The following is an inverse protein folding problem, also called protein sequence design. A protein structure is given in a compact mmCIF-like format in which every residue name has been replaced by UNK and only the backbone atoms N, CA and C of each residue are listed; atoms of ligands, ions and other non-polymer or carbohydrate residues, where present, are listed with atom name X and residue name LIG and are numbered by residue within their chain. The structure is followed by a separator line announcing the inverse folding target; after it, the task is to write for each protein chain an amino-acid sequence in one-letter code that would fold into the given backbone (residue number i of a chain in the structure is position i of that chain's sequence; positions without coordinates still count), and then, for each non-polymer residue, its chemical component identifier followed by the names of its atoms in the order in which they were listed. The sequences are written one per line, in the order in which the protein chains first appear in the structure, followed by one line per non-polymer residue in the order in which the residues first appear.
data_IF_595949610019
#
_entry.id   IF_595949610019
#
_cell.length_a   1.000
_cell.length_b   1.000
_cell.length_c   1.000
_cell.angle_alpha   90.00
_cell.angle_beta   90.00
_cell.angle_gamma   90.00
#
_symmetry.space_group_name_H-M   'P 1'
#
loop_
_entity.id
_entity.type
_entity.pdbx_description
1 polymer ?
#
# COMPACT_ATOMS: atom_id res chain seq x y z
N UNK A 1 15.97 -39.37 3.75
CA UNK A 1 14.80 -39.21 2.82
C UNK A 1 14.97 -37.81 2.73
N UNK A 2 15.18 -36.61 1.54
CA UNK A 2 14.74 -35.00 1.56
C UNK A 2 13.96 -35.33 0.01
N UNK A 3 12.63 -34.34 0.84
CA UNK A 3 11.49 -33.90 0.16
C UNK A 3 11.05 -32.78 -0.65
N UNK A 4 11.24 -31.96 -1.43
CA UNK A 4 10.92 -30.56 -1.35
C UNK A 4 9.69 -30.43 -2.55
N UNK A 5 8.80 -29.87 -2.21
CA UNK A 5 7.32 -29.73 -2.63
C UNK A 5 7.41 -28.27 -3.08
N UNK A 6 7.37 -27.96 -4.08
CA UNK A 6 7.97 -26.60 -5.21
C UNK A 6 6.33 -26.42 -5.23
N UNK A 7 5.69 -25.01 -5.06
CA UNK A 7 4.53 -24.86 -5.55
C UNK A 7 5.48 -23.07 -6.52
N UNK A 8 5.16 -23.86 -7.46
CA UNK A 8 4.92 -22.52 -8.63
C UNK A 8 3.76 -21.48 -9.29
N UNK A 9 3.69 -20.38 -8.83
CA UNK A 9 2.48 -19.27 -8.65
C UNK A 9 2.93 -18.60 -10.29
N UNK A 10 2.40 -18.62 -11.47
CA UNK A 10 2.66 -17.87 -12.59
C UNK A 10 2.41 -16.49 -12.18
N UNK A 11 3.28 -15.45 -12.59
CA UNK A 11 2.98 -13.69 -12.03
C UNK A 11 3.15 -12.94 -13.80
N UNK A 12 2.70 -12.19 -13.67
CA UNK A 12 2.69 -11.34 -14.70
C UNK A 12 2.47 -9.69 -14.34
N UNK A 13 3.74 -8.51 -15.01
CA UNK A 13 3.60 -7.71 -14.85
C UNK A 13 3.50 -6.86 -16.06
N UNK A 14 2.20 -6.15 -16.02
CA UNK A 14 2.18 -5.10 -16.78
C UNK A 14 2.89 -3.63 -16.19
N UNK A 15 3.45 -3.17 -17.32
CA UNK A 15 4.42 -2.01 -17.34
C UNK A 15 3.13 -0.90 -17.28
N UNK A 16 3.50 0.31 -17.07
CA UNK A 16 2.81 1.39 -17.79
C UNK A 16 2.82 1.64 -19.07
N UNK A 17 4.02 0.92 -19.61
CA UNK A 17 4.28 1.14 -21.44
C UNK A 17 3.53 0.56 -22.16
N UNK A 18 3.11 -0.99 -21.09
CA UNK A 18 1.99 -1.92 -22.06
C UNK A 18 2.80 -3.05 -21.98
N UNK A 19 3.86 -2.92 -22.01
CA UNK A 19 5.06 -4.18 -21.72
C UNK A 19 4.29 -5.34 -20.81
N UNK A 20 4.43 -6.43 -21.16
CA UNK A 20 3.78 -7.40 -20.02
C UNK A 20 5.37 -8.28 -20.03
N UNK A 21 5.41 -8.36 -18.85
CA UNK A 21 7.00 -9.33 -18.29
C UNK A 21 6.65 -10.34 -17.37
N UNK A 22 6.22 -11.64 -18.15
CA UNK A 22 5.88 -13.17 -17.34
C UNK A 22 6.74 -13.52 -16.73
N UNK A 23 6.77 -13.77 -15.39
CA UNK A 23 7.59 -14.33 -14.44
C UNK A 23 6.62 -15.37 -14.12
N UNK A 24 7.73 -16.68 -13.07
CA UNK A 24 7.33 -17.27 -11.83
C UNK A 24 7.42 -17.02 -10.82
N UNK A 25 6.64 -17.09 -9.58
CA UNK A 25 7.44 -17.35 -8.10
C UNK A 25 6.78 -18.68 -7.40
N UNK A 26 8.05 -18.80 -6.68
CA UNK A 26 7.59 -20.03 -6.23
C UNK A 26 7.90 -20.26 -4.73
N UNK A 27 7.50 -21.13 -3.62
CA UNK A 27 7.19 -21.35 -2.58
C UNK A 27 8.10 -22.61 -2.29
N UNK A 28 8.79 -23.20 -1.50
CA UNK A 28 9.22 -24.71 -1.24
C UNK A 28 9.32 -24.76 0.70
N UNK A 29 8.60 -25.88 0.52
CA UNK A 29 8.41 -26.63 1.37
C UNK A 29 9.62 -28.22 1.85
N UNK A 30 10.42 -27.72 2.81
CA UNK A 30 11.02 -29.19 2.76
C UNK A 30 10.66 -29.97 4.00
N UNK A 31 10.66 -31.16 3.41
CA UNK A 31 10.72 -32.44 4.56
C UNK A 31 11.51 -33.89 4.31
N UNK A 32 12.70 -34.06 6.00
CA UNK A 32 13.33 -34.91 5.90
C UNK A 32 12.87 -35.65 6.75
N UNK A 33 13.28 -36.56 6.57
CA UNK A 33 12.89 -37.93 6.75
C UNK A 33 14.20 -38.93 6.95
N UNK A 34 14.41 -39.63 8.40
CA UNK A 34 15.50 -40.48 9.09
C UNK A 34 15.20 -42.13 7.86
N UNK A 35 16.05 -42.76 7.09
CA UNK A 35 15.33 -43.96 6.82
C UNK A 35 16.05 -44.99 7.51
N UNK A 36 15.92 -45.75 8.74
CA UNK A 36 16.34 -46.66 9.45
C UNK A 36 16.13 -48.19 8.66
N UNK A 37 17.46 -48.90 8.41
CA UNK A 37 17.15 -50.27 7.73
C UNK A 37 16.82 -51.01 8.41
N UNK A 38 15.62 -50.78 9.70
CA UNK A 38 14.75 -51.34 10.45
C UNK A 38 13.52 -52.24 9.92
N UNK A 39 12.82 -53.15 9.67
CA UNK A 39 11.73 -53.99 9.38
C UNK A 39 10.33 -53.70 9.05
N UNK A 40 10.54 -52.22 8.91
CA UNK A 40 8.99 -51.32 8.96
C UNK A 40 9.54 -50.10 8.14
N UNK A 41 10.49 -49.50 7.78
CA UNK A 41 10.70 -48.38 7.05
C UNK A 41 11.60 -48.15 6.01
N UNK A 42 11.33 -49.13 4.46
CA UNK A 42 11.95 -49.29 3.66
C UNK A 42 11.42 -48.02 2.79
N UNK A 43 12.15 -46.77 2.57
CA UNK A 43 12.33 -45.72 1.99
C UNK A 43 13.21 -45.57 0.73
N UNK A 44 13.12 -45.82 0.01
CA UNK A 44 14.83 -45.17 -0.80
C UNK A 44 15.18 -43.78 -0.38
N UNK A 45 16.48 -43.99 0.33
CA UNK A 45 17.29 -42.22 0.45
C UNK A 45 17.43 -42.08 -1.25
N UNK A 46 17.00 -40.84 -1.06
CA UNK A 46 17.26 -39.68 -2.20
C UNK A 46 16.49 -38.48 -1.79
N UNK A 47 16.65 -37.71 -2.93
CA UNK A 47 16.32 -35.93 -2.62
C UNK A 47 15.18 -36.57 -4.02
N UNK A 48 14.13 -36.14 -3.88
CA UNK A 48 12.67 -35.92 -4.39
C UNK A 48 12.02 -34.25 -4.06
N UNK A 49 12.39 -34.03 -5.36
CA UNK A 49 11.55 -32.53 -6.01
C UNK A 49 10.30 -33.03 -6.91
N UNK A 50 8.82 -32.84 -6.21
CA UNK A 50 8.08 -32.36 -6.59
C UNK A 50 7.28 -30.81 -7.12
N UNK A 51 6.60 -30.92 -8.02
CA UNK A 51 6.31 -29.35 -8.65
C UNK A 51 5.39 -29.71 -8.77
N UNK A 52 3.99 -28.78 -8.50
CA UNK A 52 2.86 -28.07 -8.63
C UNK A 52 2.78 -26.83 -9.02
N UNK A 53 1.78 -26.62 -10.04
CA UNK A 53 1.60 -25.93 -10.64
C UNK A 53 0.51 -24.96 -9.80
N UNK A 54 0.53 -23.61 -9.32
CA UNK A 54 -0.71 -23.05 -8.60
C UNK A 54 -2.13 -23.02 -9.84
N UNK A 55 -2.82 -23.13 -9.46
CA UNK A 55 -4.00 -22.71 -10.56
C UNK A 55 -4.66 -21.18 -10.70
N UNK A 56 -3.82 -20.74 -9.49
CA UNK A 56 -4.17 -18.81 -9.28
C UNK A 56 -2.48 -17.95 -10.01
N UNK A 57 -3.08 -17.12 -10.82
CA UNK A 57 -1.87 -16.54 -11.57
C UNK A 57 -2.54 -14.69 -11.00
N UNK A 58 -1.11 -14.44 -10.24
CA UNK A 58 -1.44 -13.01 -10.37
C UNK A 58 -0.51 -11.75 -10.85
N UNK A 59 -1.53 -10.98 -11.38
CA UNK A 59 -1.77 -9.71 -12.12
C UNK A 59 -1.25 -8.90 -11.07
N UNK A 60 -0.03 -8.35 -11.87
CA UNK A 60 0.87 -6.45 -10.90
C UNK A 60 0.31 -6.35 -12.05
N UNK A 61 -0.41 -4.96 -12.02
CA UNK A 61 -0.30 -3.89 -12.58
C UNK A 61 -0.39 -2.76 -12.67
N UNK A 62 0.87 -2.11 -13.29
CA UNK A 62 1.55 -0.56 -12.63
C UNK A 62 0.40 0.37 -13.10
N UNK A 63 0.07 1.10 -12.17
CA UNK A 63 -0.75 2.11 -12.96
C UNK A 63 -0.10 3.78 -12.13
N UNK A 64 -0.07 4.62 -13.31
CA UNK A 64 0.24 6.01 -13.07
C UNK A 64 -0.58 6.48 -12.35
N UNK A 65 -0.25 7.49 -11.07
CA UNK A 65 -1.43 8.35 -10.43
C UNK A 65 -1.23 10.06 -11.50
N UNK A 66 -3.23 9.94 -11.72
CA UNK A 66 -3.24 11.21 -12.42
C UNK A 66 -2.51 12.68 -11.85
N UNK A 67 -2.14 13.22 -12.28
CA UNK A 67 -1.41 14.56 -12.24
C UNK A 67 -2.62 15.40 -11.82
N UNK A 68 -3.89 15.17 -11.85
CA UNK A 68 -5.29 16.09 -11.54
C UNK A 68 -5.27 15.72 -10.38
N UNK A 69 -4.81 14.77 -9.53
CA UNK A 69 -4.89 14.21 -7.61
C UNK A 69 -3.76 15.64 -6.97
N UNK A 70 -3.04 15.92 -7.79
CA UNK A 70 -1.64 16.75 -7.66
C UNK A 70 -2.05 17.86 -7.51
N UNK A 71 -2.80 18.24 -8.79
CA UNK A 71 -3.65 20.10 -9.13
C UNK A 71 -4.42 20.06 -7.88
N UNK A 72 -5.55 19.35 -8.16
CA UNK A 72 -6.44 19.30 -7.09
C UNK A 72 -6.09 19.27 -5.50
N UNK A 73 -5.20 18.90 -5.25
CA UNK A 73 -4.38 19.14 -3.51
C UNK A 73 -3.76 20.34 -3.39
N UNK A 74 -2.90 20.78 -4.56
CA UNK A 74 -2.53 22.04 -4.57
C UNK A 74 -3.29 22.99 -3.96
N UNK A 75 -4.75 23.17 -5.14
CA UNK A 75 -5.39 24.13 -4.88
C UNK A 75 -6.40 24.10 -3.98
N UNK A 76 -6.94 22.44 -3.65
CA UNK A 76 -7.08 22.67 -2.02
C UNK A 76 -6.50 23.48 -0.73
N UNK A 77 -5.30 23.38 -0.71
CA UNK A 77 -4.37 23.63 -0.03
C UNK A 77 -4.41 25.33 -0.31
N UNK A 78 -4.34 26.16 -1.31
CA UNK A 78 -4.24 27.38 -1.86
C UNK A 78 -6.03 28.14 -1.22
N UNK A 79 -6.72 27.47 -1.52
CA UNK A 79 -8.01 27.86 -0.96
C UNK A 79 -8.32 27.81 0.31
N UNK A 80 -7.99 27.04 1.18
CA UNK A 80 -7.82 26.56 2.53
C UNK A 80 -7.07 27.82 3.19
N UNK A 81 -6.25 28.25 2.68
CA UNK A 81 -5.03 29.09 3.93
C UNK A 81 -5.93 30.33 3.05
N UNK A 82 -6.25 31.05 2.01
CA UNK A 82 -7.21 32.23 1.50
C UNK A 82 -8.23 32.19 2.53
N UNK A 83 -8.75 31.16 2.16
CA UNK A 83 -10.16 31.23 3.40
C UNK A 83 -10.31 31.46 4.88
N UNK A 84 -8.99 30.81 5.82
CA UNK A 84 -8.61 30.89 7.03
C UNK A 84 -8.42 31.88 7.47
N UNK A 85 -6.99 32.54 6.15
CA UNK A 85 -6.92 33.89 6.58
C UNK A 85 -7.59 34.77 6.52
N UNK A 86 -8.66 35.24 5.32
CA UNK A 86 -9.60 35.84 5.35
C UNK A 86 -10.56 35.99 6.96
N UNK A 87 -11.02 34.18 7.28
CA UNK A 87 -11.77 34.53 8.56
C UNK A 87 -11.49 35.09 9.71
N UNK A 88 -9.76 34.72 9.71
CA UNK A 88 -9.14 35.57 11.13
C UNK A 88 -9.34 37.30 11.04
N UNK A 89 -8.93 37.43 9.94
CA UNK A 89 -9.00 38.95 9.46
C UNK A 89 -9.94 39.63 9.91
N UNK A 90 -11.02 38.68 9.49
CA UNK A 90 -12.65 39.68 9.71
C UNK A 90 -12.85 39.29 11.08
N UNK A 91 -12.82 38.32 11.60
CA UNK A 91 -13.17 38.33 13.23
C UNK A 91 -12.50 39.72 13.98
N UNK A 92 -11.04 39.61 13.98
CA UNK A 92 -9.96 40.64 14.67
C UNK A 92 -10.94 41.86 14.11
N UNK A 93 -11.54 42.31 12.84
CA UNK A 93 -12.04 43.40 12.40
C UNK A 93 -12.74 43.81 12.93
N UNK A 94 -14.00 42.82 13.53
CA UNK A 94 -15.35 42.91 14.09
C UNK A 94 -15.29 43.08 15.49
N UNK A 95 -14.26 42.35 16.11
CA UNK A 95 -14.12 41.93 17.46
C UNK A 95 -13.50 43.38 17.80
N UNK A 96 -12.39 43.75 16.79
CA UNK A 96 -11.92 45.49 17.84
C UNK A 96 -12.67 46.60 17.52
N UNK A 97 -13.50 46.52 16.38
CA UNK A 97 -14.77 47.46 15.94
C UNK A 97 -15.76 47.20 17.31
N UNK A 98 -16.27 45.89 17.51
CA UNK A 98 -16.98 45.95 18.46
C UNK A 98 -16.83 46.64 19.95
N UNK A 99 -15.35 45.86 20.06
CA UNK A 99 -14.64 46.41 21.88
C UNK A 99 -14.77 48.23 21.85
N UNK A 100 -14.24 48.69 20.57
CA UNK A 100 -14.17 50.21 20.55
C UNK A 100 -15.19 50.82 20.88
N UNK A 101 -16.58 50.20 19.73
CA UNK A 101 -18.08 51.10 19.89
C UNK A 101 -18.48 50.88 21.54
N UNK A 102 -17.91 49.62 22.12
CA UNK A 102 -18.21 49.14 23.37
C UNK A 102 -17.47 50.45 24.52
N UNK A 103 -15.84 50.49 24.79
CA UNK A 103 -15.63 51.08 25.01
C UNK A 103 -15.92 52.84 24.87
N UNK A 104 -16.55 53.31 23.43
CA UNK A 104 -16.94 54.72 23.22
C UNK A 104 -18.61 55.15 23.42
N UNK A 105 -19.14 53.37 23.71
CA UNK A 105 -20.42 53.98 24.75
C UNK A 105 -20.44 53.82 25.98
N UNK A 106 -19.56 54.32 26.72
CA UNK A 106 -18.87 54.38 28.21
C UNK A 106 -19.52 53.33 29.14
N UNK A 107 -19.89 51.98 28.85
CA UNK A 107 -20.44 50.78 29.68
C UNK A 107 -19.20 50.24 30.28
N UNK A 108 -18.01 50.76 30.67
CA UNK A 108 -17.11 50.03 31.46
C UNK A 108 -16.80 51.02 32.59
N UNK A 109 -17.97 51.81 33.20
CA UNK A 109 -18.34 51.85 34.50
C UNK A 109 -19.33 51.11 35.38
#
# INVERSE_FOLDING_TARGET
MFQYFVKIVPTTYVKIDGSVLHTNQFSVTKHSKVVSSGMGDAGLPGVFIMYELSPMMVKYTEKQRSFMHFLTGVCAIIGGIFTVAGLIDSMIYHSSRAIQKKIELGKTS
#
